data_IF_465404037400
#
_entry.id   IF_465404037400
#
_cell.length_a   1.000
_cell.length_b   1.000
_cell.length_c   1.000
_cell.angle_alpha   90.00
_cell.angle_beta   90.00
_cell.angle_gamma   90.00
#
_symmetry.space_group_name_H-M   'P 1'
#
loop_
_entity.id
_entity.type
_entity.pdbx_description
1 polymer ?
#
# COMPACT_ATOMS: atom_id res chain seq x y z
N UNK A 1 12.15 -31.97 -12.64
CA UNK A 1 11.96 -32.07 -11.50
C UNK A 1 10.59 -32.64 -10.74
N UNK A 2 11.06 -33.32 -9.48
CA UNK A 2 9.79 -34.21 -8.87
C UNK A 2 9.49 -33.51 -7.83
N UNK A 3 7.99 -33.58 -7.45
CA UNK A 3 6.58 -32.56 -6.48
C UNK A 3 7.89 -32.34 -5.58
N UNK A 4 8.53 -32.92 -4.69
CA UNK A 4 8.64 -32.63 -3.60
C UNK A 4 9.99 -31.47 -3.71
N UNK A 5 11.02 -31.85 -4.74
CA UNK A 5 11.59 -30.68 -5.10
C UNK A 5 11.04 -29.26 -5.73
N UNK A 6 10.02 -29.26 -6.54
CA UNK A 6 9.30 -27.67 -6.36
C UNK A 6 8.65 -27.35 -5.50
N UNK A 7 8.64 -28.40 -4.43
CA UNK A 7 7.89 -27.56 -3.39
C UNK A 7 8.99 -26.54 -2.40
N UNK A 8 9.73 -27.62 -2.21
CA UNK A 8 11.23 -27.16 -1.49
C UNK A 8 11.73 -25.58 -2.27
N UNK A 9 12.20 -25.52 -3.43
CA UNK A 9 12.40 -24.45 -4.38
C UNK A 9 11.33 -23.10 -4.17
N UNK A 10 9.99 -23.16 -4.49
CA UNK A 10 8.98 -22.54 -3.75
C UNK A 10 9.34 -22.20 -2.58
N UNK A 11 9.47 -22.65 -1.43
CA UNK A 11 9.68 -22.48 0.12
C UNK A 11 10.82 -21.64 0.31
N UNK A 12 12.04 -21.98 0.02
CA UNK A 12 13.22 -21.59 -0.01
C UNK A 12 13.38 -20.07 -0.97
N UNK A 13 12.85 -19.75 -2.26
CA UNK A 13 12.84 -18.93 -2.69
C UNK A 13 11.75 -17.70 -2.28
N UNK A 14 10.55 -18.10 -1.32
CA UNK A 14 9.52 -17.37 -0.83
C UNK A 14 10.01 -16.52 0.40
N UNK A 15 11.41 -17.31 1.46
CA UNK A 15 11.82 -17.27 2.15
C UNK A 15 12.74 -16.22 2.21
N UNK A 16 13.98 -16.29 0.55
CA UNK A 16 14.75 -15.12 0.57
C UNK A 16 14.06 -14.42 -0.38
N UNK A 17 13.05 -14.00 -0.78
CA UNK A 17 12.62 -12.82 -1.74
C UNK A 17 11.22 -12.29 -1.09
N UNK A 18 10.47 -12.58 -0.03
CA UNK A 18 9.62 -12.33 1.19
C UNK A 18 9.60 -11.81 2.46
N UNK A 19 9.58 -10.91 3.10
CA UNK A 19 8.98 -11.00 4.25
C UNK A 19 7.85 -10.96 5.05
N UNK A 20 7.67 -11.51 5.46
CA UNK A 20 6.17 -12.30 6.26
C UNK A 20 6.11 -10.93 7.24
N UNK A 21 5.10 -9.86 7.56
CA UNK A 21 4.55 -9.40 8.81
C UNK A 21 3.54 -9.95 9.41
N UNK A 22 3.54 -10.17 10.34
CA UNK A 22 2.08 -10.08 11.26
C UNK A 22 1.70 -9.40 11.80
N UNK A 23 0.25 -9.37 11.39
CA UNK A 23 -1.00 -8.67 12.12
C UNK A 23 -1.74 -9.17 12.65
N UNK A 24 -1.89 -8.36 14.04
CA UNK A 24 -3.24 -8.68 14.45
C UNK A 24 -4.35 -7.43 14.39
N UNK A 25 -5.81 -8.01 14.20
CA UNK A 25 -6.54 -7.27 14.31
C UNK A 25 -7.68 -7.67 14.94
N UNK A 26 -8.66 -6.73 15.19
CA UNK A 26 -9.46 -7.26 16.37
C UNK A 26 -10.40 -8.22 15.68
N UNK A 27 -10.66 -9.37 16.65
CA UNK A 27 -12.38 -9.87 15.51
C UNK A 27 -13.33 -9.05 15.09
N UNK A 28 -13.34 -7.95 16.35
CA UNK A 28 -14.73 -7.28 15.79
C UNK A 28 -14.15 -6.26 14.87
N UNK A 29 -13.26 -5.85 14.45
CA UNK A 29 -12.72 -5.20 13.16
C UNK A 29 -12.99 -5.50 11.65
N UNK A 30 -12.08 -6.88 12.03
CA UNK A 30 -12.08 -7.88 10.91
C UNK A 30 -13.10 -7.70 9.77
N UNK A 31 -14.59 -8.09 10.32
CA UNK A 31 -15.42 -7.78 9.15
C UNK A 31 -15.78 -6.73 8.44
N UNK A 32 -15.35 -5.68 9.08
CA UNK A 32 -15.31 -4.30 8.46
C UNK A 32 -14.22 -4.14 7.45
N UNK A 33 -13.14 -4.46 8.12
CA UNK A 33 -11.73 -4.47 6.66
C UNK A 33 -12.09 -5.20 5.94
N UNK A 34 -12.48 -6.58 5.42
CA UNK A 34 -12.58 -7.57 4.83
C UNK A 34 -14.25 -6.93 3.69
N UNK A 35 -15.38 -6.21 4.08
CA UNK A 35 -15.88 -5.54 3.35
C UNK A 35 -15.43 -4.47 2.53
N UNK A 36 -14.93 -3.86 3.08
CA UNK A 36 -14.00 -2.62 2.48
C UNK A 36 -13.26 -3.16 1.37
N UNK A 37 -12.41 -4.28 2.31
CA UNK A 37 -11.69 -4.98 0.89
C UNK A 37 -12.21 -5.08 -0.55
N UNK A 38 -13.37 -5.38 -0.13
CA UNK A 38 -13.96 -6.24 -1.02
C UNK A 38 -14.94 -5.45 -2.31
N UNK A 39 -15.45 -4.03 -1.22
CA UNK A 39 -15.79 -2.99 -2.03
C UNK A 39 -14.95 -2.15 -2.87
N UNK A 40 -13.57 -2.16 -2.68
CA UNK A 40 -12.28 -1.69 -3.64
C UNK A 40 -11.88 -2.74 -4.71
N UNK A 41 -12.82 -3.90 -5.09
CA UNK A 41 -12.46 -5.69 -5.87
C UNK A 41 -11.29 -5.79 -5.77
N UNK A 42 -10.84 -5.89 -3.96
CA UNK A 42 -9.74 -6.78 -3.72
C UNK A 42 -9.36 -7.95 -3.43
N UNK A 43 -9.11 -9.27 -3.74
CA UNK A 43 -9.28 -10.74 -3.58
C UNK A 43 -8.35 -11.02 -2.45
N UNK A 44 -7.43 -10.33 -2.18
CA UNK A 44 -6.72 -10.87 -1.17
C UNK A 44 -6.42 -9.69 -0.20
N UNK A 45 -6.07 -9.58 0.87
CA UNK A 45 -5.56 -8.45 1.90
C UNK A 45 -4.51 -8.67 2.09
N UNK A 46 -3.38 -9.22 1.44
CA UNK A 46 -2.07 -8.81 1.35
C UNK A 46 -2.07 -7.82 0.47
N UNK A 47 -2.71 -8.21 -0.76
CA UNK A 47 -2.22 -6.83 -1.92
C UNK A 47 -3.17 -5.59 -1.79
N UNK A 48 -4.20 -5.86 -0.93
CA UNK A 48 -5.30 -4.26 -0.13
C UNK A 48 -4.49 -3.77 0.87
N UNK A 49 -3.47 -4.56 1.22
CA UNK A 49 -2.90 -3.65 2.59
C UNK A 49 -1.75 -3.33 1.80
N UNK A 50 -0.96 -3.92 0.89
CA UNK A 50 0.48 -3.55 0.27
C UNK A 50 -0.12 -1.98 -0.57
N UNK A 51 -1.22 -2.08 -1.00
CA UNK A 51 -1.87 -0.64 -1.90
C UNK A 51 -1.98 0.47 -1.07
N UNK A 52 -2.62 -0.10 0.29
CA UNK A 52 -2.70 1.33 0.92
C UNK A 52 -1.54 1.63 1.96
N UNK A 53 -0.32 1.12 2.02
CA UNK A 53 1.12 1.47 2.09
C UNK A 53 1.10 2.17 1.31
N UNK A 54 1.48 1.83 -0.38
CA UNK A 54 1.87 2.25 -1.03
C UNK A 54 1.46 4.01 -1.23
N UNK A 55 -0.06 4.03 -1.37
CA UNK A 55 -0.85 5.10 -1.09
C UNK A 55 -0.25 6.24 0.08
N UNK A 56 -0.06 5.55 1.19
CA UNK A 56 0.61 5.96 2.24
C UNK A 56 1.75 7.16 2.36
N UNK A 57 2.39 5.90 1.45
CA UNK A 57 3.95 6.54 1.69
C UNK A 57 4.04 7.25 0.38
N UNK A 58 3.48 7.31 -0.44
CA UNK A 58 3.43 8.20 -1.73
C UNK A 58 2.89 9.86 -1.16
N UNK A 59 1.44 9.51 -0.61
CA UNK A 59 1.35 10.93 -0.07
C UNK A 59 2.24 11.37 1.11
N UNK A 60 3.09 10.72 2.12
CA UNK A 60 3.82 11.09 3.21
C UNK A 60 5.31 11.51 2.32
N UNK A 61 5.27 10.78 0.98
CA UNK A 61 6.53 11.07 0.48
C UNK A 61 6.61 12.80 -0.46
N UNK A 62 6.81 13.84 0.87
CA UNK A 62 7.56 15.11 -0.04
C UNK A 62 7.33 15.79 -1.14
N UNK A 63 6.06 15.40 -1.93
CA UNK A 63 4.86 16.37 -2.33
C UNK A 63 3.97 17.00 -1.79
N UNK A 64 4.75 17.95 -1.46
CA UNK A 64 3.96 19.24 -0.72
C UNK A 64 3.79 20.05 -1.85
N UNK A 65 2.84 19.64 -2.67
CA UNK A 65 2.25 20.06 -3.82
C UNK A 65 1.21 21.42 -2.70
N UNK A 66 2.14 22.34 -2.72
CA UNK A 66 1.47 23.40 -1.83
C UNK A 66 0.87 24.39 -2.99
N UNK A 67 -0.39 24.09 -3.05
CA UNK A 67 -1.15 24.38 -4.04
C UNK A 67 -1.18 26.26 -3.43
N UNK A 68 -0.40 26.85 -4.14
CA UNK A 68 -0.65 28.34 -4.11
C UNK A 68 -1.56 28.86 -4.84
N UNK A 69 -2.81 28.88 -4.16
CA UNK A 69 -4.18 29.94 -4.58
C UNK A 69 -3.54 30.95 -5.20
N UNK A 70 -3.22 31.91 -6.05
CA UNK A 70 -3.17 32.80 -6.01
C UNK A 70 -4.67 33.30 -6.50
N UNK A 71 -4.65 34.11 -5.73
CA UNK A 71 -5.72 34.89 -5.49
C UNK A 71 -5.42 35.63 -7.17
N UNK A 72 -6.85 36.07 -7.27
CA UNK A 72 -7.56 36.43 -8.79
C UNK A 72 -6.76 38.21 -8.78
N UNK A 73 -6.00 38.33 -8.74
CA UNK A 73 -5.01 39.79 -8.74
C UNK A 73 -3.89 39.80 -9.05
N UNK A 74 -3.57 39.20 -10.34
CA UNK A 74 -2.17 39.36 -10.83
C UNK A 74 -1.65 40.25 -10.78
N UNK A 75 -0.93 40.93 -9.75
CA UNK A 75 0.27 42.14 -9.05
C UNK A 75 1.02 41.22 -8.19
N UNK A 76 2.01 40.44 -8.05
CA UNK A 76 3.18 39.92 -7.19
C UNK A 76 4.20 39.55 -7.81
N UNK A 77 5.32 39.69 -8.24
CA UNK A 77 6.64 39.66 -8.51
C UNK A 77 6.80 38.41 -7.91
N UNK A 78 7.18 37.29 -8.33
CA UNK A 78 7.97 35.82 -7.72
C UNK A 78 9.62 36.04 -8.15
N UNK A 79 9.85 36.64 -6.41
CA UNK A 79 11.41 36.21 -6.87
C UNK A 79 11.46 34.30 -6.45
N UNK A 80 12.12 33.87 -7.29
CA UNK A 80 12.77 32.31 -6.75
C UNK A 80 13.97 32.50 -6.18
#
# INVERSE_FOLDING_TARGET
MNKNERTEYKREYNKDTYKTVKVYIREEEYPEVIEHMKARGYTKLSGYIKDLIAQDMERTGEKSNKTVNIGRDNIGTINM
#
